data_IF_194239561397
#
_entry.id   IF_194239561397
#
_cell.length_a   1.000
_cell.length_b   1.000
_cell.length_c   1.000
_cell.angle_alpha   90.00
_cell.angle_beta   90.00
_cell.angle_gamma   90.00
#
_symmetry.space_group_name_H-M   'P 1'
#
loop_
_entity.id
_entity.type
_entity.pdbx_description
1 polymer ?
#
# COMPACT_ATOMS: atom_id res chain seq x y z
N UNK A 1 -6.83 -9.20 16.78
CA UNK A 1 -7.82 -9.47 15.95
C UNK A 1 -6.80 -9.25 14.66
N UNK A 2 -6.92 -9.42 13.74
CA UNK A 2 -6.39 -9.49 12.50
C UNK A 2 -6.52 -7.98 11.55
N UNK A 3 -5.75 -7.39 11.19
CA UNK A 3 -5.33 -6.25 10.40
C UNK A 3 -5.78 -6.09 9.60
N UNK A 4 -6.60 -6.94 8.97
CA UNK A 4 -7.12 -7.05 7.52
C UNK A 4 -7.80 -8.47 7.51
N UNK A 5 -9.31 -8.22 7.86
CA UNK A 5 -10.64 -9.34 7.22
C UNK A 5 -11.31 -8.58 6.13
N UNK A 6 -12.04 -9.73 5.63
CA UNK A 6 -12.85 -9.59 3.98
C UNK A 6 -13.76 -8.47 4.38
N UNK A 7 -14.43 -8.21 5.92
CA UNK A 7 -15.55 -6.95 6.34
C UNK A 7 -14.70 -5.66 6.51
N UNK A 8 -13.69 -5.53 6.60
CA UNK A 8 -12.52 -4.11 6.88
C UNK A 8 -11.60 -3.76 5.77
N UNK A 9 -11.26 -4.23 4.79
CA UNK A 9 -9.99 -3.96 4.36
C UNK A 9 -10.29 -3.07 3.48
N UNK A 10 -11.42 -2.53 2.92
CA UNK A 10 -11.87 -1.58 2.06
C UNK A 10 -11.91 -0.89 3.29
N UNK A 11 -12.92 -0.36 4.19
CA UNK A 11 -13.30 0.56 5.47
C UNK A 11 -11.75 1.07 5.27
N UNK A 12 -10.59 0.27 5.87
CA UNK A 12 -9.34 0.57 6.36
C UNK A 12 -8.71 1.47 5.36
N UNK A 13 -8.65 1.23 3.95
CA UNK A 13 -8.26 1.81 2.99
C UNK A 13 -8.75 3.56 2.64
N UNK A 14 -10.00 3.17 2.88
CA UNK A 14 -11.09 4.52 2.85
C UNK A 14 -10.26 5.85 4.01
N UNK A 15 -9.89 4.84 5.07
CA UNK A 15 -9.90 5.50 6.22
C UNK A 15 -8.15 6.11 6.10
N UNK A 16 -7.19 5.17 5.77
CA UNK A 16 -5.84 5.18 5.72
C UNK A 16 -5.78 6.37 4.23
N UNK A 17 -6.44 6.55 3.20
CA UNK A 17 -6.02 7.27 2.24
C UNK A 17 -6.34 8.83 2.99
N UNK A 18 -8.01 8.98 3.88
CA UNK A 18 -8.24 10.32 4.49
C UNK A 18 -7.16 10.68 5.47
N UNK A 19 -6.34 10.22 5.60
CA UNK A 19 -5.22 10.23 7.20
C UNK A 19 -3.70 11.14 6.20
N UNK A 20 -3.76 10.51 4.78
CA UNK A 20 -2.53 11.10 4.24
C UNK A 20 -2.53 12.62 4.29
N UNK A 21 -1.09 13.29 3.89
CA UNK A 21 -0.75 14.27 4.80
C UNK A 21 -0.92 14.79 3.18
N UNK A 22 -1.40 16.44 2.97
CA UNK A 22 -1.49 17.22 2.21
C UNK A 22 -0.79 18.34 2.26
N UNK A 23 -0.36 19.34 0.80
CA UNK A 23 0.17 20.56 0.89
C UNK A 23 -0.91 21.43 1.38
N UNK A 24 -0.31 22.86 2.05
CA UNK A 24 -1.28 23.92 2.47
C UNK A 24 -2.44 24.66 1.88
N UNK A 25 -2.54 23.57 0.27
CA UNK A 25 -3.47 23.73 -0.77
C UNK A 25 -4.25 22.36 -0.95
N UNK A 26 -4.19 21.55 0.28
CA UNK A 26 -5.18 20.35 0.32
C UNK A 26 -4.74 19.44 -0.70
N UNK A 27 -3.75 19.61 -1.76
CA UNK A 27 -3.52 18.44 -2.37
C UNK A 27 -2.71 17.44 -1.71
N UNK A 28 -2.54 16.05 -1.89
CA UNK A 28 -1.78 14.90 -1.39
C UNK A 28 -0.42 14.97 -1.51
N UNK A 29 0.57 15.23 -0.66
CA UNK A 29 1.94 14.83 -0.92
C UNK A 29 2.19 13.63 -1.91
N UNK A 30 1.61 12.22 -1.76
CA UNK A 30 1.35 11.83 -2.16
C UNK A 30 1.10 11.47 -3.58
N UNK A 31 2.03 10.58 -4.81
CA UNK A 31 1.17 10.94 -6.14
C UNK A 31 0.52 9.34 -6.98
N UNK A 32 0.18 9.60 -7.90
CA UNK A 32 -0.26 8.41 -8.13
C UNK A 32 0.58 7.67 -8.91
N UNK A 33 1.58 8.18 -9.44
CA UNK A 33 3.05 7.39 -9.73
C UNK A 33 3.42 6.80 -8.77
N UNK A 34 3.67 7.27 -7.46
CA UNK A 34 3.78 6.27 -6.58
C UNK A 34 3.22 5.07 -5.80
N UNK A 35 1.94 5.40 -5.59
CA UNK A 35 1.17 4.26 -5.35
C UNK A 35 0.67 3.08 -6.27
N UNK A 36 0.65 3.92 -7.61
CA UNK A 36 0.66 2.79 -8.52
C UNK A 36 1.92 1.98 -8.95
N UNK A 37 3.18 2.56 -8.57
CA UNK A 37 4.34 1.56 -8.32
C UNK A 37 4.18 0.35 -6.86
N UNK A 38 3.75 0.57 -6.64
CA UNK A 38 3.34 -0.09 -4.97
C UNK A 38 2.39 -1.06 -5.60
N UNK A 39 1.15 -0.90 -6.02
CA UNK A 39 0.43 -1.72 -6.74
C UNK A 39 1.02 -2.68 -7.73
N UNK A 40 1.58 -2.29 -8.85
CA UNK A 40 2.39 -3.30 -9.69
C UNK A 40 2.95 -4.30 -8.82
N UNK A 41 3.86 -4.22 -7.48
CA UNK A 41 4.61 -4.97 -6.80
C UNK A 41 3.82 -5.95 -6.53
N UNK A 42 2.56 -5.28 -5.71
CA UNK A 42 1.09 -6.75 -5.62
C UNK A 42 0.69 -7.14 -6.74
N UNK A 43 0.39 -6.54 -7.75
CA UNK A 43 -0.13 -7.01 -8.77
C UNK A 43 0.51 -8.44 -9.29
N UNK A 44 1.80 -8.48 -9.83
CA UNK A 44 2.40 -9.28 -10.24
C UNK A 44 2.20 -10.78 -8.95
N UNK A 45 2.06 -10.27 -7.47
CA UNK A 45 2.08 -11.40 -6.73
C UNK A 45 0.80 -11.71 -6.54
N UNK A 46 -0.49 -11.24 -6.81
CA UNK A 46 -1.59 -11.61 -7.11
C UNK A 46 -2.18 -12.59 -7.73
N UNK A 47 -1.18 -12.36 -9.44
CA UNK A 47 -1.29 -13.13 -10.23
C UNK A 47 -0.62 -14.39 -10.46
N UNK A 48 0.58 -14.90 -9.81
CA UNK A 48 0.93 -15.23 -9.50
C UNK A 48 0.37 -16.50 -8.54
N UNK A 49 -0.42 -15.97 -7.49
CA UNK A 49 -0.97 -16.60 -6.31
C UNK A 49 -2.30 -17.23 -6.50
N UNK A 50 -2.81 -16.59 -8.21
CA UNK A 50 -3.64 -17.82 -8.80
C UNK A 50 -3.41 -18.95 -9.26
N UNK A 51 -2.13 -19.37 -9.47
CA UNK A 51 -1.48 -20.43 -10.22
C UNK A 51 -0.80 -21.50 -9.94
N UNK A 52 -0.08 -20.57 -8.38
CA UNK A 52 1.00 -21.39 -8.03
C UNK A 52 0.57 -21.38 -6.31
N UNK A 53 1.17 -22.31 -5.61
CA UNK A 53 1.26 -22.48 -4.05
C UNK A 53 2.13 -21.57 -3.36
N UNK A 54 1.06 -21.29 -2.57
CA UNK A 54 1.76 -20.32 -1.17
C UNK A 54 2.95 -20.62 -0.55
N UNK A 55 3.27 -21.85 -0.74
CA UNK A 55 4.47 -21.90 -0.22
C UNK A 55 6.00 -21.65 -1.04
N UNK A 56 5.28 -21.29 -2.10
CA UNK A 56 6.30 -21.30 -3.86
C UNK A 56 6.46 -19.63 -3.33
N UNK A 57 5.79 -18.76 -2.64
CA UNK A 57 5.32 -17.15 -3.15
C UNK A 57 6.10 -16.72 -1.41
N UNK A 58 6.29 -17.36 -0.49
CA UNK A 58 7.11 -16.71 0.88
C UNK A 58 8.01 -16.39 0.69
N UNK A 59 9.15 -16.71 0.06
CA UNK A 59 10.05 -15.85 -0.51
C UNK A 59 9.56 -14.25 -1.22
N UNK A 60 8.61 -14.68 -2.29
CA UNK A 60 8.22 -13.38 -2.74
C UNK A 60 7.66 -12.13 -1.98
N UNK A 61 6.72 -12.81 -0.97
CA UNK A 61 6.10 -11.55 0.10
C UNK A 61 7.00 -10.89 0.83
N UNK A 62 8.19 -12.01 1.33
CA UNK A 62 9.46 -11.67 2.42
C UNK A 62 9.93 -10.43 1.37
N UNK A 63 10.42 -10.44 -0.21
CA UNK A 63 10.85 -9.54 -0.72
C UNK A 63 10.20 -8.19 -1.01
N UNK A 64 8.75 -8.27 -1.25
CA UNK A 64 7.75 -7.28 -1.10
C UNK A 64 7.68 -6.50 0.20
N UNK A 65 8.09 -7.23 1.43
CA UNK A 65 8.30 -6.55 2.73
C UNK A 65 9.79 -5.42 1.95
N UNK A 66 10.80 -5.64 2.03
CA UNK A 66 11.70 -5.15 1.61
C UNK A 66 11.32 -4.36 0.85
N UNK A 67 11.04 -4.24 -0.49
CA UNK A 67 10.58 -3.12 -1.57
C UNK A 67 9.88 -1.91 -1.01
N UNK A 68 8.36 -2.57 0.07
CA UNK A 68 7.96 -1.33 0.47
C UNK A 68 8.78 -0.72 1.43
N UNK A 69 9.49 -1.47 2.12
CA UNK A 69 10.90 -0.43 3.13
C UNK A 69 11.42 0.32 2.63
N UNK A 70 12.02 -0.13 0.95
CA UNK A 70 12.94 0.63 0.20
C UNK A 70 12.21 2.13 -0.29
N UNK A 71 10.83 1.62 -1.24
CA UNK A 71 10.01 2.78 -1.38
C UNK A 71 9.84 3.80 -0.41
N UNK A 72 9.63 3.40 0.74
CA UNK A 72 9.43 4.21 2.10
C UNK A 72 10.36 5.50 2.16
N UNK A 73 12.00 4.94 2.23
CA UNK A 73 12.84 5.60 1.89
C UNK A 73 13.21 6.27 0.95
N UNK A 74 12.83 6.09 0.03
CA UNK A 74 13.34 6.29 -1.53
C UNK A 74 12.86 7.49 -1.88
N UNK A 75 10.96 7.33 -1.68
CA UNK A 75 10.50 8.64 -2.42
C UNK A 75 10.05 9.50 -1.12
N UNK A 76 11.28 10.52 -1.30
CA UNK A 76 10.99 12.32 -0.54
C UNK A 76 10.36 13.36 -1.27
N UNK A 77 9.60 13.99 -0.95
CA UNK A 77 9.36 15.41 -1.55
C UNK A 77 9.28 16.56 -0.61
N UNK A 78 9.91 17.67 -1.17
CA UNK A 78 10.13 18.67 -0.66
C UNK A 78 9.40 19.81 -0.70
N UNK A 79 8.63 20.34 0.38
CA UNK A 79 7.62 21.20 0.87
C UNK A 79 8.30 22.76 1.65
N UNK A 80 7.84 23.18 1.81
CA UNK A 80 8.39 24.76 2.32
C UNK A 80 9.09 24.71 3.38
N UNK A 81 10.69 23.81 2.20
CA UNK A 81 12.10 23.74 2.89
C UNK A 81 11.92 22.59 3.94
N UNK A 82 10.61 21.86 3.79
CA UNK A 82 10.68 20.39 4.64
C UNK A 82 10.80 19.23 3.94
N UNK A 83 11.11 18.35 4.35
CA UNK A 83 11.13 17.17 3.50
C UNK A 83 9.92 15.88 3.93
N UNK A 84 9.42 15.43 3.55
CA UNK A 84 8.41 14.90 3.33
C UNK A 84 8.27 13.36 2.70
N UNK A 85 8.17 12.46 3.53
CA UNK A 85 7.91 10.32 2.60
C UNK A 85 7.03 10.24 2.45
N UNK A 86 6.07 10.15 1.52
CA UNK A 86 4.43 10.16 0.97
C UNK A 86 4.29 9.00 1.06
N UNK A 87 5.00 8.43 0.53
CA UNK A 87 5.07 6.81 0.80
C UNK A 87 5.07 6.39 2.10
N UNK A 88 6.33 6.48 3.01
CA UNK A 88 6.09 5.93 4.56
C UNK A 88 4.91 6.38 4.71
N UNK A 89 4.59 7.87 4.80
CA UNK A 89 3.58 8.08 5.57
C UNK A 89 1.99 7.00 5.05
N UNK A 90 2.10 6.44 3.95
CA UNK A 90 0.89 5.57 2.92
C UNK A 90 1.34 4.38 3.66
N UNK A 91 2.26 4.26 3.71
CA UNK A 91 2.59 2.84 4.80
C UNK A 91 2.08 2.97 6.40
N UNK A 92 2.18 3.99 6.62
CA UNK A 92 2.08 4.28 8.16
C UNK A 92 0.56 4.04 8.81
N UNK A 93 0.17 4.89 7.71
CA UNK A 93 -1.18 5.37 7.73
C UNK A 93 -2.38 4.08 7.49
N UNK A 94 -1.90 2.92 6.33
CA UNK A 94 -2.54 2.03 5.69
C UNK A 94 -2.35 0.95 6.60
N UNK A 95 -1.10 1.22 7.53
CA UNK A 95 -0.35 -0.41 8.42
C UNK A 95 0.21 -1.68 7.34
N UNK A 96 0.72 -0.81 6.31
CA UNK A 96 0.53 -2.00 5.43
C UNK A 96 2.07 -2.89 5.94
N UNK A 97 2.77 -2.59 6.21
CA UNK A 97 3.87 -3.70 7.22
C UNK A 97 3.49 -4.91 7.94
N UNK A 98 2.50 -4.57 8.85
CA UNK A 98 1.73 -5.24 9.71
C UNK A 98 0.93 -5.92 8.87
N UNK A 99 0.25 -5.50 8.40
CA UNK A 99 -0.82 -6.13 7.40
C UNK A 99 0.14 -7.38 6.71
N UNK A 100 1.41 -6.96 5.80
CA UNK A 100 2.08 -7.80 5.25
C UNK A 100 2.47 -9.03 6.27
N UNK A 101 2.95 -8.95 7.40
CA UNK A 101 3.06 -9.88 8.42
C UNK A 101 2.09 -10.51 8.54
N UNK A 102 0.76 -10.75 8.47
CA UNK A 102 -0.09 -11.59 8.79
C UNK A 102 -0.47 -12.33 7.36
N UNK A 103 -0.10 -12.29 6.61
CA UNK A 103 0.41 -12.69 5.27
C UNK A 103 0.23 -14.34 5.31
N UNK A 104 -0.22 -15.27 5.65
CA UNK A 104 0.12 -16.73 5.91
C UNK A 104 0.07 -17.59 4.68
N UNK A 105 -1.08 -17.56 3.83
CA UNK A 105 -1.46 -18.55 3.12
C UNK A 105 -2.36 -17.41 1.70
N UNK A 106 -2.64 -18.17 0.73
CA UNK A 106 -3.31 -17.95 -0.15
C UNK A 106 -4.44 -16.95 -0.26
N UNK A 107 -5.05 -17.28 1.16
CA UNK A 107 -6.68 -15.94 1.36
C UNK A 107 -6.07 -14.70 1.57
N UNK A 108 -4.98 -15.15 2.41
CA UNK A 108 -4.37 -13.47 3.20
C UNK A 108 -3.75 -12.88 2.56
N UNK A 109 -2.83 -13.27 1.21
CA UNK A 109 -2.28 -12.82 0.55
C UNK A 109 -2.81 -11.91 -0.56
N UNK A 110 -3.98 -12.49 -1.37
CA UNK A 110 -5.29 -11.98 -1.95
C UNK A 110 -6.03 -10.90 -1.59
N UNK A 111 -6.14 -10.99 -0.07
CA UNK A 111 -6.78 -9.99 0.06
C UNK A 111 -5.97 -8.75 0.81
N UNK A 112 -4.96 -8.86 1.04
CA UNK A 112 -3.55 -8.06 0.76
C UNK A 112 -3.27 -7.34 -0.27
N UNK A 113 -3.21 -8.19 -1.56
CA UNK A 113 -3.44 -7.40 -2.93
C UNK A 113 -4.87 -6.66 -3.32
N UNK A 114 -6.14 -7.16 -2.85
CA UNK A 114 -7.20 -6.45 -2.95
C UNK A 114 -7.18 -5.31 -2.13
N UNK A 115 -6.41 -5.15 -0.58
CA UNK A 115 -6.44 -4.02 0.00
C UNK A 115 -5.42 -2.74 -0.74
N UNK A 116 -4.60 -3.47 -1.37
CA UNK A 116 -3.58 -2.30 -2.01
C UNK A 116 -4.24 -1.68 -3.03
N UNK A 117 -5.49 -2.64 -3.79
CA UNK A 117 -5.97 -1.50 -5.04
C UNK A 117 -6.88 -1.02 -4.26
N UNK A 118 -7.34 -0.98 -3.55
CA UNK A 118 -8.70 -0.43 -2.68
C UNK A 118 -7.85 1.03 -2.33
N UNK A 119 -6.64 1.19 -1.62
CA UNK A 119 -6.24 2.25 -1.15
C UNK A 119 -5.93 2.96 -2.71
N UNK A 120 -5.27 2.80 -3.82
CA UNK A 120 -5.30 3.35 -5.35
C UNK A 120 -6.64 3.86 -5.81
N UNK A 121 -8.06 3.19 -5.60
CA UNK A 121 -8.96 3.56 -5.88
C UNK A 121 -9.29 4.45 -5.15
N UNK A 122 -9.49 4.39 -3.68
CA UNK A 122 -9.72 5.56 -2.81
C UNK A 122 -9.18 6.99 -3.03
N UNK A 123 -7.61 6.23 -2.82
CA UNK A 123 -6.49 7.97 -3.34
C UNK A 123 -7.22 8.53 -4.70
N UNK A 124 -7.66 7.86 -5.92
CA UNK A 124 -8.07 8.62 -7.00
C UNK A 124 -9.40 8.52 -6.76
N UNK A 125 -10.64 8.35 -6.17
CA UNK A 125 -11.41 9.05 -5.72
C UNK A 125 -11.60 10.37 -4.49
N UNK A 126 -10.61 10.36 -4.07
CA UNK A 126 -10.55 11.93 -3.25
C UNK A 126 -9.22 12.57 -3.79
N UNK A 127 -9.49 12.82 -4.97
CA UNK A 127 -8.53 13.59 -5.77
C UNK A 127 -7.52 13.62 -5.82
N UNK A 128 -6.26 12.51 -5.56
CA UNK A 128 -5.09 12.24 -5.83
C UNK A 128 -4.66 12.24 -7.59
N UNK A 129 -4.00 13.25 -7.68
CA UNK A 129 -3.07 13.88 -8.91
C UNK A 129 -2.00 12.76 -9.46
N UNK A 130 -2.44 13.09 -10.82
CA UNK A 130 -0.94 12.44 -11.35
C UNK A 130 0.32 13.16 -11.33
#
# INVERSE_FOLDING_TARGET
MAILTDENYVDKAERAISLLEKDNKGNYLLTTSQIRNLLSLCSSLYDRSKERKFDELINDVSYLRVQFVYQSGRNSVRVNRQTFFPVKDLVEKGQILEALKEVKDRETLQRFCRYMEALVAYFKFYGGKD
#
